data_IF_516874702595
#
_entry.id   IF_516874702595
#
_cell.length_a   1.000
_cell.length_b   1.000
_cell.length_c   1.000
_cell.angle_alpha   90.00
_cell.angle_beta   90.00
_cell.angle_gamma   90.00
#
_symmetry.space_group_name_H-M   'P 1'
#
loop_
_entity.id
_entity.type
_entity.pdbx_description
1 polymer ?
#
# COMPACT_ATOMS: atom_id res chain seq x y z
N UNK A 1 18.82 3.28 -26.02
CA UNK A 1 19.06 4.44 -26.69
C UNK A 1 19.49 4.98 -25.96
N UNK A 2 20.45 5.67 -25.72
CA UNK A 2 21.66 6.66 -24.84
C UNK A 2 20.84 8.05 -24.91
N UNK A 3 21.16 9.34 -24.28
CA UNK A 3 20.71 10.17 -24.43
C UNK A 3 21.23 11.21 -25.54
N UNK A 4 22.93 10.23 -25.68
CA UNK A 4 24.03 10.87 -26.77
C UNK A 4 22.60 11.13 -28.64
N UNK A 5 22.58 9.46 -28.23
CA UNK A 5 21.59 9.72 -29.96
C UNK A 5 20.38 10.59 -30.10
N UNK A 6 19.84 11.20 -28.76
CA UNK A 6 18.77 11.76 -28.49
C UNK A 6 19.20 13.41 -29.43
N UNK A 7 20.40 13.78 -28.60
CA UNK A 7 20.70 15.06 -29.37
C UNK A 7 21.26 15.25 -30.43
N UNK A 8 21.52 14.03 -31.02
CA UNK A 8 22.31 13.91 -32.40
C UNK A 8 20.71 13.90 -33.72
N UNK A 9 19.74 13.63 -32.89
CA UNK A 9 18.71 13.61 -34.40
C UNK A 9 17.85 14.44 -34.39
N UNK A 10 18.22 15.43 -35.21
CA UNK A 10 17.86 16.79 -35.63
C UNK A 10 16.32 16.67 -35.95
N UNK A 11 15.48 15.48 -36.15
CA UNK A 11 14.12 15.35 -36.27
C UNK A 11 12.99 15.13 -35.12
N UNK A 12 13.90 15.97 -34.02
CA UNK A 12 13.13 15.51 -32.63
C UNK A 12 12.64 17.40 -33.07
N UNK A 13 11.53 17.87 -32.97
CA UNK A 13 10.89 19.21 -32.87
C UNK A 13 10.85 19.37 -32.01
N UNK A 14 10.36 18.83 -30.59
CA UNK A 14 10.16 19.42 -29.44
C UNK A 14 11.21 18.49 -28.18
N UNK A 15 11.28 18.46 -27.49
CA UNK A 15 12.47 18.03 -26.75
C UNK A 15 11.56 17.27 -25.16
N UNK A 16 10.66 18.37 -25.00
CA UNK A 16 9.45 17.79 -23.79
C UNK A 16 8.41 16.70 -24.35
N UNK A 17 8.39 16.93 -25.84
CA UNK A 17 7.10 15.86 -26.07
C UNK A 17 7.66 14.60 -25.92
N UNK A 18 9.17 14.78 -26.58
CA UNK A 18 10.27 13.56 -26.63
C UNK A 18 10.25 13.14 -25.49
N UNK A 19 10.68 13.82 -24.12
CA UNK A 19 11.18 13.12 -22.89
C UNK A 19 9.31 12.90 -22.16
N UNK A 20 8.68 13.21 -22.22
CA UNK A 20 7.34 13.34 -22.17
C UNK A 20 6.61 11.81 -22.91
N UNK A 21 6.92 11.72 -23.55
CA UNK A 21 6.70 10.30 -24.77
C UNK A 21 7.87 9.18 -23.81
N UNK A 22 8.99 9.47 -23.81
CA UNK A 22 9.61 8.31 -23.03
C UNK A 22 9.32 8.27 -21.30
N UNK A 23 8.34 9.44 -21.05
CA UNK A 23 8.39 9.27 -19.22
C UNK A 23 6.91 8.80 -19.21
N UNK A 24 5.94 8.84 -20.68
CA UNK A 24 4.85 8.08 -20.45
C UNK A 24 5.04 6.35 -21.13
N UNK A 25 5.67 6.04 -21.82
CA UNK A 25 6.60 4.76 -22.43
C UNK A 25 7.40 4.42 -21.55
N UNK A 26 8.04 4.59 -20.72
CA UNK A 26 8.86 4.06 -19.68
C UNK A 26 7.72 3.72 -18.71
N UNK A 27 6.83 2.48 -18.39
CA UNK A 27 6.90 1.33 -18.07
C UNK A 27 5.50 1.84 -17.03
N UNK A 28 4.44 1.02 -17.66
CA UNK A 28 3.11 1.13 -16.47
C UNK A 28 3.72 0.84 -14.76
N UNK A 29 4.41 -0.35 -15.08
CA UNK A 29 4.45 -0.71 -13.83
C UNK A 29 5.79 0.59 -12.74
N UNK A 30 6.29 1.17 -13.25
CA UNK A 30 7.49 2.07 -13.22
C UNK A 30 6.79 3.12 -12.65
N UNK A 31 5.75 3.50 -12.74
CA UNK A 31 4.58 4.69 -12.71
C UNK A 31 4.14 3.93 -11.17
N UNK A 32 3.04 2.94 -11.36
CA UNK A 32 2.78 1.85 -10.37
C UNK A 32 3.49 2.07 -8.89
N UNK A 33 4.85 1.29 -9.05
CA UNK A 33 6.00 0.93 -8.22
C UNK A 33 6.23 2.96 -7.73
N UNK A 34 6.22 4.00 -8.40
CA UNK A 34 6.20 5.18 -8.12
C UNK A 34 5.14 5.32 -6.64
N UNK A 35 4.02 5.13 -7.40
CA UNK A 35 2.64 6.09 -6.27
C UNK A 35 2.75 4.88 -4.99
N UNK A 36 2.81 3.84 -5.08
CA UNK A 36 2.58 2.82 -3.98
C UNK A 36 4.10 3.23 -3.26
N UNK A 37 5.54 3.59 -3.60
CA UNK A 37 6.21 3.56 -3.05
C UNK A 37 6.09 5.44 -2.29
N UNK A 38 5.36 6.29 -2.79
CA UNK A 38 5.07 7.35 -2.67
C UNK A 38 4.39 7.58 -1.33
N UNK A 39 3.32 6.46 -1.22
CA UNK A 39 2.25 6.30 -0.06
C UNK A 39 2.72 5.88 1.25
N UNK A 40 3.67 4.91 0.80
CA UNK A 40 4.34 4.30 2.24
C UNK A 40 5.35 5.24 2.77
N UNK A 41 6.08 6.03 1.67
CA UNK A 41 6.89 6.75 2.41
C UNK A 41 6.41 7.92 3.39
N UNK A 42 5.15 8.50 2.71
CA UNK A 42 4.25 9.12 3.75
C UNK A 42 3.19 8.80 4.86
N UNK A 43 2.96 8.00 4.88
CA UNK A 43 2.85 7.30 5.74
C UNK A 43 4.18 7.22 6.79
N UNK A 44 4.61 6.60 6.63
CA UNK A 44 6.38 6.41 7.30
C UNK A 44 6.23 7.65 8.05
N UNK A 45 6.25 8.83 7.57
CA UNK A 45 6.38 9.85 7.95
C UNK A 45 5.57 10.39 8.57
N UNK A 46 4.31 10.56 8.55
CA UNK A 46 2.99 9.92 9.62
C UNK A 46 3.49 9.64 10.67
N UNK A 47 3.98 8.23 10.79
CA UNK A 47 3.75 7.36 12.06
C UNK A 47 4.84 7.87 12.88
N UNK A 48 5.97 8.54 12.30
CA UNK A 48 7.19 8.78 12.61
C UNK A 48 7.05 10.45 13.71
N UNK A 49 6.12 10.77 12.79
CA UNK A 49 5.54 12.47 13.69
C UNK A 49 4.60 11.92 14.35
N UNK A 50 3.77 11.34 14.74
CA UNK A 50 3.49 10.61 15.75
C UNK A 50 4.02 9.67 16.64
N UNK A 51 5.19 9.49 16.53
CA UNK A 51 6.19 8.84 17.80
C UNK A 51 5.61 7.56 17.89
N UNK A 52 4.82 6.83 16.72
CA UNK A 52 4.39 5.31 16.91
C UNK A 52 5.56 4.57 17.06
N UNK A 53 5.34 3.62 17.19
CA UNK A 53 6.70 2.62 17.34
C UNK A 53 6.61 1.14 16.01
N UNK A 54 7.01 1.74 15.22
CA UNK A 54 6.27 0.86 13.95
C UNK A 54 7.74 0.13 13.64
N UNK A 55 7.95 -0.57 12.55
CA UNK A 55 9.16 -1.31 11.19
C UNK A 55 8.35 -1.26 10.12
N UNK A 56 9.28 -1.15 9.22
CA UNK A 56 8.62 -1.15 8.00
C UNK A 56 9.00 -2.73 7.01
N UNK A 57 8.45 -3.09 5.59
CA UNK A 57 8.94 -4.55 5.31
C UNK A 57 8.54 -5.51 6.23
N UNK A 58 8.22 -5.93 7.19
CA UNK A 58 8.47 -6.62 8.43
C UNK A 58 7.52 -8.38 7.33
N UNK A 59 9.08 -9.15 7.66
CA UNK A 59 8.85 -10.46 7.25
C UNK A 59 7.61 -11.16 8.41
N UNK A 60 6.64 -12.02 7.91
CA UNK A 60 5.73 -12.68 8.71
C UNK A 60 6.56 -13.08 9.63
N UNK A 61 8.23 -14.00 8.88
CA UNK A 61 8.23 -14.84 10.28
C UNK A 61 9.11 -14.57 11.28
N UNK A 62 8.82 -13.34 11.53
CA UNK A 62 9.36 -12.17 12.89
C UNK A 62 8.26 -12.69 13.94
N UNK A 63 6.96 -13.19 13.62
CA UNK A 63 5.52 -13.48 14.61
C UNK A 63 5.60 -15.15 14.07
N UNK A 64 6.32 -16.05 14.95
CA UNK A 64 6.00 -17.58 14.81
C UNK A 64 4.56 -17.99 15.06
N UNK A 65 3.55 -17.32 15.60
CA UNK A 65 2.55 -18.01 15.74
C UNK A 65 1.57 -17.50 14.17
N UNK A 66 1.86 -16.41 13.82
CA UNK A 66 1.24 -16.02 12.35
C UNK A 66 1.96 -17.05 11.27
N UNK A 67 3.30 -17.01 11.27
CA UNK A 67 3.68 -18.08 10.33
C UNK A 67 3.27 -19.05 10.34
N UNK A 68 3.43 -19.86 11.48
CA UNK A 68 2.44 -21.15 11.94
C UNK A 68 1.17 -21.43 10.99
N UNK A 69 0.33 -20.14 11.26
CA UNK A 69 -1.03 -20.08 10.53
C UNK A 69 -1.11 -20.01 9.24
N UNK A 70 -0.08 -18.95 8.55
CA UNK A 70 -0.76 -18.47 7.25
C UNK A 70 0.64 -18.93 6.29
N UNK A 71 1.52 -19.72 7.01
CA UNK A 71 2.45 -20.26 6.00
C UNK A 71 3.70 -19.52 5.40
N UNK A 72 3.94 -19.87 3.76
CA UNK A 72 4.60 -18.94 2.80
C UNK A 72 3.38 -17.95 1.65
N UNK A 73 2.44 -17.86 2.10
CA UNK A 73 1.59 -17.51 1.45
C UNK A 73 1.62 -15.55 1.54
N UNK A 74 2.08 -15.07 2.84
CA UNK A 74 1.91 -14.12 3.23
C UNK A 74 3.66 -13.72 3.67
N UNK A 75 4.45 -12.79 2.79
CA UNK A 75 5.75 -13.00 2.75
C UNK A 75 6.01 -11.54 3.84
N UNK A 76 5.42 -10.51 3.33
CA UNK A 76 5.83 -9.09 4.58
C UNK A 76 4.71 -8.57 4.19
N UNK A 77 4.47 -7.89 5.42
CA UNK A 77 3.74 -6.63 5.70
C UNK A 77 4.32 -5.18 5.28
N UNK A 78 3.74 -4.29 4.51
CA UNK A 78 4.41 -2.78 4.42
C UNK A 78 5.23 -2.00 6.09
N UNK A 79 3.59 -2.03 6.56
CA UNK A 79 4.21 -1.78 8.53
C UNK A 79 3.55 -3.11 9.15
N UNK A 80 4.39 -2.90 10.61
CA UNK A 80 3.43 -3.27 11.93
C UNK A 80 3.91 -2.13 12.52
N UNK A 81 2.72 -1.52 13.17
CA UNK A 81 3.11 -1.31 14.52
C UNK A 81 2.41 -1.81 15.55
N UNK A 82 3.46 -1.18 16.91
CA UNK A 82 3.20 -1.84 18.20
C UNK A 82 2.74 -0.83 18.99
N UNK A 83 1.10 -1.24 19.40
CA UNK A 83 0.22 -0.57 19.93
C UNK A 83 0.70 -1.28 21.43
N UNK A 84 -0.09 -0.64 22.32
CA UNK A 84 0.07 -1.18 24.10
C UNK A 84 -0.72 -2.47 23.85
N UNK A 85 -1.48 -3.41 24.03
CA UNK A 85 -2.45 -4.29 23.80
C UNK A 85 -2.64 -5.27 22.31
N UNK A 86 -2.39 -4.35 21.43
CA UNK A 86 -2.27 -4.55 19.90
C UNK A 86 -1.92 -4.73 19.10
N UNK A 87 -0.41 -5.48 18.25
CA UNK A 87 -0.31 -5.38 17.24
C UNK A 87 -0.51 -5.25 16.08
N UNK A 88 -0.55 -4.21 14.59
CA UNK A 88 -1.50 -3.87 14.03
C UNK A 88 -0.63 -4.27 12.55
N UNK A 89 -0.86 -5.28 11.82
CA UNK A 89 -0.24 -5.59 10.50
C UNK A 89 -0.91 -4.73 9.12
N UNK A 90 -0.24 -3.60 8.77
CA UNK A 90 -0.51 -3.16 7.67
C UNK A 90 -0.43 -3.16 6.02
N UNK A 91 -1.27 -3.26 5.33
CA UNK A 91 -0.92 -3.19 3.37
C UNK A 91 -1.17 -1.69 3.17
N UNK A 92 -0.37 -0.97 2.64
CA UNK A 92 -0.64 0.35 1.95
C UNK A 92 -0.79 0.30 0.31
N UNK A 93 -1.60 0.82 -0.33
CA UNK A 93 -1.87 0.96 -1.51
C UNK A 93 -2.78 2.07 -2.16
N UNK A 94 -1.87 2.70 -3.33
CA UNK A 94 -2.30 3.71 -4.26
C UNK A 94 -2.83 3.43 -5.33
N UNK A 95 -3.44 3.64 -5.98
CA UNK A 95 -4.73 3.34 -7.23
C UNK A 95 -4.54 4.15 -7.94
N UNK A 96 -4.05 4.75 -9.10
CA UNK A 96 -4.27 5.99 -9.70
C UNK A 96 -5.07 5.48 -11.26
N UNK A 97 -5.11 3.93 -11.43
CA UNK A 97 -6.49 3.46 -12.40
C UNK A 97 -6.75 2.13 -11.83
N UNK A 98 -8.30 1.92 -12.38
CA UNK A 98 -8.98 1.12 -11.97
C UNK A 98 -8.48 -0.43 -13.17
N UNK A 99 -8.88 -1.30 -12.42
CA UNK A 99 -8.60 -2.59 -12.95
C UNK A 99 -8.89 -3.96 -11.96
N UNK A 100 -9.28 -4.82 -13.01
CA UNK A 100 -9.16 -6.13 -12.01
C UNK A 100 -8.73 -6.63 -10.28
N UNK A 101 -7.17 -6.13 -11.21
CA UNK A 101 -6.20 -6.20 -9.61
C UNK A 101 -7.06 -5.39 -8.23
N UNK A 102 -8.41 -4.59 -8.74
CA UNK A 102 -8.51 -3.80 -7.48
C UNK A 102 -9.35 -4.67 -6.68
N UNK A 103 -10.11 -5.71 -7.12
CA UNK A 103 -10.97 -7.11 -6.65
C UNK A 103 -10.52 -7.91 -6.08
N UNK A 104 -9.41 -8.29 -7.17
CA UNK A 104 -8.34 -9.44 -6.35
C UNK A 104 -7.89 -9.13 -4.96
N UNK A 105 -7.33 -7.90 -4.88
CA UNK A 105 -6.76 -7.37 -3.61
C UNK A 105 -7.78 -6.80 -2.97
N UNK A 106 -8.94 -6.50 -2.99
CA UNK A 106 -10.24 -6.30 -1.86
C UNK A 106 -10.23 -7.43 -1.48
N UNK A 107 -10.35 -8.45 -2.36
CA UNK A 107 -10.75 -9.87 -1.87
C UNK A 107 -9.77 -10.65 -0.74
N UNK A 108 -8.32 -10.81 -1.29
CA UNK A 108 -7.45 -11.09 -0.82
C UNK A 108 -7.57 -10.54 0.57
N UNK A 109 -7.92 -9.32 0.82
CA UNK A 109 -7.16 -8.72 2.35
C UNK A 109 -8.90 -8.90 3.08
N UNK A 110 -10.02 -9.03 2.43
CA UNK A 110 -10.93 -9.50 3.58
C UNK A 110 -10.99 -11.53 3.63
N UNK A 111 -10.01 -11.92 3.18
CA UNK A 111 -9.84 -13.73 3.45
C UNK A 111 -8.52 -13.19 4.44
N UNK A 112 -7.96 -12.28 4.12
CA UNK A 112 -6.37 -11.85 5.20
C UNK A 112 -7.02 -11.41 6.45
N UNK A 113 -7.64 -10.83 6.60
CA UNK A 113 -8.42 -9.89 7.99
C UNK A 113 -9.35 -11.35 8.51
N UNK A 114 -9.90 -11.97 8.03
CA UNK A 114 -10.41 -13.01 8.65
C UNK A 114 -9.64 -14.01 9.26
N UNK A 115 -8.36 -14.57 8.39
CA UNK A 115 -7.55 -14.86 9.39
C UNK A 115 -6.97 -14.81 10.79
N UNK A 116 -7.07 -13.14 11.19
CA UNK A 116 -6.12 -12.51 11.93
C UNK A 116 -7.50 -12.36 12.87
N UNK A 117 -8.49 -12.65 12.63
CA UNK A 117 -9.62 -12.62 13.56
C UNK A 117 -9.24 -13.93 14.79
N UNK A 118 -8.31 -14.72 14.53
CA UNK A 118 -7.58 -15.99 15.14
C UNK A 118 -6.71 -15.61 16.35
N UNK A 119 -6.78 -14.24 16.33
CA UNK A 119 -5.58 -13.61 17.12
C UNK A 119 -5.85 -12.50 17.81
N UNK A 120 -6.31 -12.77 19.10
CA UNK A 120 -7.14 -11.37 20.18
C UNK A 120 -6.00 -10.39 19.57
N UNK A 121 -4.56 -9.85 20.13
CA UNK A 121 -3.78 -9.33 20.27
C UNK A 121 -3.14 -8.40 18.65
N UNK A 122 -3.60 -9.25 17.66
CA UNK A 122 -3.01 -8.69 16.26
C UNK A 122 -4.42 -8.38 15.84
N UNK A 123 -4.11 -7.35 14.67
CA UNK A 123 -5.07 -6.69 13.75
C UNK A 123 -4.65 -6.52 12.37
N UNK A 124 -5.49 -6.57 11.27
CA UNK A 124 -5.20 -6.61 10.38
C UNK A 124 -5.84 -5.10 9.99
N UNK A 125 -5.01 -3.92 9.26
CA UNK A 125 -5.13 -2.57 8.85
C UNK A 125 -4.76 -2.71 7.38
N UNK A 126 -6.11 -2.09 6.58
CA UNK A 126 -5.69 -1.89 5.19
C UNK A 126 -5.87 0.09 5.18
N UNK A 127 -4.54 0.11 4.26
CA UNK A 127 -4.61 2.04 4.46
C UNK A 127 -4.40 1.69 2.74
N UNK A 128 -5.63 2.39 1.97
CA UNK A 128 -6.10 2.46 0.50
C UNK A 128 -6.44 3.47 -0.16
N UNK A 129 -5.79 4.47 -0.68
CA UNK A 129 -6.69 5.61 -1.08
C UNK A 129 -6.10 5.84 -2.71
N UNK A 130 -6.33 6.52 -3.82
CA UNK A 130 -6.71 6.89 -5.31
C UNK A 130 -7.51 6.97 -6.02
N UNK A 131 -7.75 6.93 -6.90
CA UNK A 131 -8.91 7.82 -7.95
C UNK A 131 -9.38 6.34 -8.70
N UNK A 132 -8.56 5.51 -8.95
CA UNK A 132 -9.08 3.45 -9.58
C UNK A 132 -9.87 3.29 -8.25
N UNK A 133 -10.28 3.44 -7.28
CA UNK A 133 -11.41 3.04 -6.48
C UNK A 133 -12.42 3.42 -6.94
N UNK A 134 -12.90 4.76 -8.01
CA UNK A 134 -14.28 4.83 -8.19
C UNK A 134 -14.99 3.82 -9.15
N UNK A 135 -14.04 3.38 -9.92
CA UNK A 135 -14.96 2.50 -10.77
C UNK A 135 -15.05 0.78 -9.90
N UNK A 136 -14.25 0.74 -8.59
CA UNK A 136 -14.04 -0.37 -8.23
C UNK A 136 -15.29 -0.16 -6.52
N UNK A 137 -15.94 1.10 -6.26
CA UNK A 137 -16.85 1.25 -5.17
C UNK A 137 -17.08 0.31 -4.69
N UNK A 138 -17.79 -0.48 -5.43
CA UNK A 138 -19.10 -1.42 -4.48
C UNK A 138 -18.18 -2.69 -3.81
N UNK A 139 -16.77 -2.82 -4.56
CA UNK A 139 -15.61 -3.83 -4.07
C UNK A 139 -14.69 -3.17 -2.68
N UNK A 140 -14.57 -1.89 -2.72
CA UNK A 140 -14.17 -1.23 -1.50
C UNK A 140 -15.36 -1.34 -0.78
N UNK A 141 -16.31 -0.65 -0.78
CA UNK A 141 -17.66 -1.01 0.15
C UNK A 141 -18.01 -2.41 0.80
N UNK A 142 -17.89 -3.66 0.23
CA UNK A 142 -17.76 -4.79 0.41
C UNK A 142 -16.69 -5.18 1.40
N UNK A 143 -15.41 -4.83 0.93
CA UNK A 143 -14.51 -5.29 1.89
C UNK A 143 -14.74 -4.12 3.23
N UNK A 144 -15.21 -3.29 3.53
CA UNK A 144 -15.69 -2.40 4.66
C UNK A 144 -16.27 -3.45 5.56
N UNK A 145 -16.76 -3.90 5.11
CA UNK A 145 -17.78 -5.08 6.28
C UNK A 145 -16.59 -6.02 6.98
N UNK A 146 -15.79 -6.60 6.55
CA UNK A 146 -14.89 -7.63 7.41
C UNK A 146 -12.95 -6.73 7.52
N UNK A 147 -12.58 -6.03 7.07
CA UNK A 147 -11.10 -5.14 6.93
C UNK A 147 -11.93 -4.00 6.93
N UNK A 148 -10.88 -3.27 8.06
CA UNK A 148 -10.47 -2.07 9.25
C UNK A 148 -10.14 -1.31 8.15
N UNK A 149 -10.39 -0.65 7.12
CA UNK A 149 -10.01 0.24 5.90
C UNK A 149 -9.66 1.61 6.37
N UNK A 150 -8.86 2.23 5.90
CA UNK A 150 -8.28 3.72 6.15
C UNK A 150 -7.88 4.60 4.57
N UNK A 151 -7.74 5.80 4.63
CA UNK A 151 -7.53 6.30 3.49
C UNK A 151 -6.52 7.67 4.36
N UNK A 152 -5.63 8.13 3.28
CA UNK A 152 -5.11 9.48 3.63
C UNK A 152 -5.60 10.46 4.01
N UNK A 153 -7.20 10.80 4.26
CA UNK A 153 -7.88 11.69 4.73
C UNK A 153 -8.43 11.42 6.08
N UNK A 154 -8.09 9.95 6.18
CA UNK A 154 -8.88 9.68 7.40
C UNK A 154 -7.65 8.52 8.53
N UNK A 155 -6.38 8.56 7.98
CA UNK A 155 -5.22 7.79 8.86
C UNK A 155 -4.63 7.89 10.04
N UNK A 156 -5.63 9.15 9.54
CA UNK A 156 -4.94 10.15 11.23
C UNK A 156 -5.92 9.23 12.58
N UNK A 157 -7.02 9.00 12.41
CA UNK A 157 -8.00 8.48 13.06
C UNK A 157 -7.24 6.72 13.83
N UNK A 158 -6.86 6.09 12.27
CA UNK A 158 -5.73 4.93 12.91
C UNK A 158 -4.70 5.14 13.90
N UNK A 159 -3.82 6.34 13.52
CA UNK A 159 -2.95 6.87 14.24
C UNK A 159 -3.29 6.81 15.77
N UNK A 160 -4.02 7.79 15.73
CA UNK A 160 -5.16 8.14 17.48
C UNK A 160 -5.73 6.42 18.17
N UNK A 161 -5.57 5.83 17.47
CA UNK A 161 -6.07 4.34 18.17
C UNK A 161 -5.12 4.00 18.35
N UNK A 162 -3.75 4.05 17.66
CA UNK A 162 -2.65 2.93 18.00
C UNK A 162 -2.09 3.80 18.81
N UNK A 163 -2.16 5.09 19.38
CA UNK A 163 -1.41 5.80 20.41
C UNK A 163 -1.94 5.58 21.51
N UNK A 164 -3.15 5.18 21.64
CA UNK A 164 -4.32 5.26 22.93
C UNK A 164 -3.07 3.87 23.61
N UNK A 165 -2.54 4.65 24.83
CA UNK A 165 -1.15 4.33 25.74
C UNK A 165 -2.43 3.38 27.11
#
# INVERSE_FOLDING_TARGET
MGLDQIFCNRNIKDLNDFVFGIEVGLDSNARKNRSGKAMENHLSSLFFQAQLNFKEQVDIREFEDLYQAFGDDIKKFDFVVCGKDTTYFIEANFYTISGSKLNEVARSYQELALKFDAFPNYEFIWITDGIGWLDAKSKLQEAYKSVKIYNLSNVNDFISKAQKW
#
